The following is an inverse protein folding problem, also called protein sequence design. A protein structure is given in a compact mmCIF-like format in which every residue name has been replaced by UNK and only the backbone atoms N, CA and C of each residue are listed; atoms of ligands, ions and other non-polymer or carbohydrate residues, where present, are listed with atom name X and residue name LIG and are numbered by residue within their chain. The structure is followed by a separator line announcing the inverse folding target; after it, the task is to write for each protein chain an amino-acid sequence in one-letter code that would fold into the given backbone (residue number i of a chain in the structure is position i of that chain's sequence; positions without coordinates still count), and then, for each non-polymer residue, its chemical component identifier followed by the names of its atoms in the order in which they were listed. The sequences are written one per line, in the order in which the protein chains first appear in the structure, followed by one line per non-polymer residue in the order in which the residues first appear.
data_IF_172434905306
#
_entry.id   IF_172434905306
#
_cell.length_a   1.000
_cell.length_b   1.000
_cell.length_c   1.000
_cell.angle_alpha   90.00
_cell.angle_beta   90.00
_cell.angle_gamma   90.00
#
_symmetry.space_group_name_H-M   'P 1'
#
loop_
_entity.id
_entity.type
_entity.pdbx_description
1 polymer ?
#
# COMPACT_ATOMS: atom_id res chain seq x y z
N UNK A 1 37.13 -43.22 -24.51
CA UNK A 1 35.54 -43.45 -23.39
C UNK A 1 34.83 -42.26 -23.64
N UNK A 2 33.23 -42.63 -23.39
CA UNK A 2 32.19 -41.97 -22.87
C UNK A 2 31.57 -41.97 -21.91
N UNK A 3 31.08 -41.19 -21.41
CA UNK A 3 30.10 -41.27 -20.11
C UNK A 3 28.99 -41.80 -20.57
N UNK A 4 28.22 -42.69 -20.13
CA UNK A 4 26.17 -43.01 -19.87
C UNK A 4 26.01 -43.25 -18.61
N UNK A 5 24.54 -43.39 -18.48
CA UNK A 5 24.07 -43.34 -17.53
C UNK A 5 22.75 -44.33 -17.87
N UNK A 6 23.19 -45.12 -16.63
CA UNK A 6 22.12 -46.50 -16.90
C UNK A 6 21.08 -45.83 -15.95
N UNK A 7 19.84 -45.93 -16.77
CA UNK A 7 19.17 -45.41 -15.61
C UNK A 7 17.74 -46.56 -15.24
N UNK A 8 17.44 -46.46 -13.65
CA UNK A 8 16.28 -47.17 -13.03
C UNK A 8 14.85 -46.93 -12.90
N UNK A 9 14.08 -47.71 -12.46
CA UNK A 9 12.81 -46.91 -11.72
C UNK A 9 12.81 -45.56 -11.44
N UNK A 10 13.93 -45.42 -10.01
CA UNK A 10 14.36 -45.00 -9.69
C UNK A 10 16.15 -44.50 -9.58
N UNK A 11 16.67 -43.81 -9.58
CA UNK A 11 18.37 -43.04 -9.97
C UNK A 11 18.92 -44.11 -10.63
N UNK A 12 19.90 -44.38 -10.79
CA UNK A 12 20.60 -44.87 -11.89
C UNK A 12 22.21 -45.46 -11.23
N UNK A 13 23.13 -45.54 -12.36
CA UNK A 13 24.66 -45.56 -11.93
C UNK A 13 25.36 -44.78 -13.82
N UNK A 14 26.24 -44.01 -13.05
CA UNK A 14 27.00 -43.51 -14.21
C UNK A 14 28.39 -45.00 -14.36
N UNK A 15 28.47 -44.57 -16.10
CA UNK A 15 29.40 -45.85 -16.50
C UNK A 15 29.80 -44.80 -17.00
N UNK A 16 31.18 -45.51 -17.78
CA UNK A 16 32.35 -45.02 -18.62
C UNK A 16 32.32 -46.41 -19.57
N UNK A 17 32.06 -45.89 -20.91
CA UNK A 17 32.00 -47.14 -22.10
C UNK A 17 33.22 -46.66 -23.12
N UNK A 18 33.42 -47.14 -24.40
CA UNK A 18 33.77 -47.28 -25.62
C UNK A 18 33.04 -45.68 -26.31
N UNK A 19 33.30 -44.96 -26.72
CA UNK A 19 32.69 -44.21 -27.60
C UNK A 19 31.74 -44.66 -29.05
N UNK A 20 31.95 -46.06 -28.91
CA UNK A 20 31.27 -47.04 -30.18
C UNK A 20 30.20 -47.47 -29.49
N UNK A 21 30.11 -47.52 -28.03
CA UNK A 21 28.77 -48.26 -26.90
C UNK A 21 27.17 -47.51 -27.60
N UNK A 22 26.60 -48.89 -28.20
CA UNK A 22 25.55 -48.03 -28.33
C UNK A 22 24.53 -47.78 -27.91
N UNK A 23 24.21 -46.38 -27.63
CA UNK A 23 22.98 -45.73 -26.72
C UNK A 23 21.68 -45.90 -27.06
N UNK A 24 21.12 -47.32 -26.36
CA UNK A 24 19.80 -47.52 -26.29
C UNK A 24 19.40 -47.80 -24.83
N UNK A 25 18.18 -47.59 -24.45
CA UNK A 25 17.22 -48.44 -23.48
C UNK A 25 18.30 -49.39 -22.59
N UNK A 26 18.18 -49.30 -21.25
CA UNK A 26 18.09 -48.49 -20.38
C UNK A 26 19.15 -47.61 -20.38
N UNK A 27 19.95 -47.05 -21.25
CA UNK A 27 20.83 -46.14 -20.89
C UNK A 27 21.23 -44.62 -21.82
N UNK A 28 21.23 -43.64 -21.52
CA UNK A 28 21.12 -42.31 -21.88
C UNK A 28 22.48 -41.32 -21.91
N UNK A 29 22.90 -40.59 -22.76
CA UNK A 29 23.85 -39.95 -22.60
C UNK A 29 23.39 -38.14 -21.68
N UNK A 30 22.29 -38.42 -21.14
CA UNK A 30 21.38 -37.29 -20.54
C UNK A 30 21.97 -37.26 -19.43
N UNK A 31 22.83 -36.36 -18.43
CA UNK A 31 23.31 -36.44 -17.36
C UNK A 31 22.11 -36.24 -15.81
N UNK A 32 22.26 -37.07 -15.10
CA UNK A 32 20.85 -36.01 -14.16
C UNK A 32 21.32 -34.69 -13.45
N UNK A 33 20.25 -34.54 -12.53
CA UNK A 33 20.25 -32.55 -12.44
C UNK A 33 21.06 -33.02 -11.68
N UNK A 34 21.92 -31.48 -11.67
CA UNK A 34 23.12 -31.38 -11.06
C UNK A 34 22.88 -31.40 -9.00
N UNK A 35 21.86 -31.29 -8.76
CA UNK A 35 21.14 -30.40 -7.87
C UNK A 35 20.52 -31.26 -6.66
N UNK A 36 20.27 -32.70 -7.11
CA UNK A 36 19.56 -33.38 -6.39
C UNK A 36 20.15 -34.73 -6.40
N UNK A 37 20.26 -35.57 -5.25
CA UNK A 37 20.94 -36.83 -5.68
C UNK A 37 20.87 -38.08 -6.83
N UNK A 38 21.51 -38.59 -7.07
CA UNK A 38 20.97 -39.30 -8.40
C UNK A 38 20.03 -40.47 -7.76
N UNK A 39 20.29 -40.64 -6.82
CA UNK A 39 19.07 -41.72 -6.30
C UNK A 39 17.44 -41.28 -5.86
N UNK A 40 17.48 -39.65 -5.65
CA UNK A 40 16.04 -38.92 -5.71
C UNK A 40 15.41 -38.84 -7.19
N UNK A 41 16.33 -39.27 -8.20
CA UNK A 41 15.68 -39.07 -9.86
C UNK A 41 15.40 -40.05 -10.35
N UNK A 42 14.44 -40.08 -11.36
CA UNK A 42 14.24 -40.85 -12.24
C UNK A 42 14.08 -40.47 -13.75
N UNK A 43 14.69 -41.51 -14.30
CA UNK A 43 14.80 -40.63 -15.95
C UNK A 43 13.19 -41.16 -16.40
N UNK A 44 13.11 -40.34 -17.56
CA UNK A 44 11.70 -39.94 -18.33
C UNK A 44 12.17 -40.40 -19.75
N UNK A 45 12.53 -41.46 -20.64
CA UNK A 45 12.66 -41.84 -21.74
C UNK A 45 11.65 -41.31 -22.69
N UNK A 46 10.62 -41.41 -22.63
CA UNK A 46 9.59 -40.16 -23.49
C UNK A 46 10.24 -38.70 -23.42
N UNK A 47 10.65 -37.77 -22.39
CA UNK A 47 11.25 -36.51 -22.57
C UNK A 47 12.53 -36.11 -22.34
N UNK A 48 12.98 -37.30 -22.70
CA UNK A 48 14.59 -37.43 -22.84
C UNK A 48 15.11 -36.53 -21.94
N UNK A 49 14.63 -36.58 -20.14
CA UNK A 49 14.92 -35.95 -19.01
C UNK A 49 14.68 -36.92 -17.73
N UNK A 50 16.22 -36.22 -17.15
CA UNK A 50 15.64 -36.38 -15.23
C UNK A 50 14.61 -35.40 -14.55
N UNK A 51 13.97 -36.29 -13.83
CA UNK A 51 13.33 -35.64 -12.90
C UNK A 51 13.41 -36.14 -11.18
N UNK A 52 13.27 -35.26 -10.87
CA UNK A 52 13.05 -35.37 -9.12
C UNK A 52 11.82 -36.20 -8.71
N UNK A 53 12.39 -36.57 -7.84
CA UNK A 53 10.85 -37.56 -7.15
C UNK A 53 10.35 -37.20 -5.76
N UNK A 54 9.12 -36.50 -6.06
CA UNK A 54 8.68 -35.60 -5.25
C UNK A 54 7.82 -36.68 -3.86
N UNK A 55 8.45 -36.41 -3.20
CA UNK A 55 7.94 -37.50 -1.62
C UNK A 55 6.77 -36.31 -1.44
N UNK A 56 6.29 -37.16 0.07
CA UNK A 56 5.14 -36.75 0.50
C UNK A 56 5.19 -35.56 1.10
N UNK A 57 6.75 -35.22 1.83
CA UNK A 57 6.86 -34.12 2.33
C UNK A 57 6.93 -32.75 1.95
N UNK A 58 7.72 -33.31 0.30
CA UNK A 58 7.25 -32.16 -0.50
C UNK A 58 6.22 -31.54 -1.23
N UNK A 59 4.68 -32.07 -1.22
CA UNK A 59 3.75 -32.05 -1.14
C UNK A 59 3.33 -31.27 -0.37
N UNK A 60 3.12 -31.83 1.04
CA UNK A 60 2.48 -30.91 2.73
C UNK A 60 3.16 -29.32 2.56
N UNK A 61 4.44 -29.45 1.95
CA UNK A 61 5.54 -28.17 1.82
C UNK A 61 4.49 -27.11 0.51
N UNK A 62 4.37 -27.79 -0.62
CA UNK A 62 3.52 -27.44 -1.49
C UNK A 62 1.90 -26.81 -1.39
N UNK A 63 1.56 -28.07 -0.44
CA UNK A 63 -0.27 -27.67 0.09
C UNK A 63 -0.09 -26.25 1.09
N UNK A 64 0.70 -26.66 2.27
CA UNK A 64 0.99 -25.41 3.31
C UNK A 64 1.23 -24.02 2.31
N UNK A 65 2.06 -24.08 1.37
CA UNK A 65 2.56 -22.86 0.42
C UNK A 65 1.29 -22.43 0.00
N UNK A 66 0.82 -22.81 -0.75
CA UNK A 66 -0.75 -22.28 -1.35
C UNK A 66 -1.67 -21.88 -0.51
N UNK A 67 -1.77 -22.59 0.72
CA UNK A 67 -2.50 -22.30 1.79
C UNK A 67 -2.25 -21.02 2.41
N UNK A 68 -0.49 -20.85 2.25
CA UNK A 68 -0.42 -19.30 2.94
C UNK A 68 -0.83 -18.14 1.74
N UNK A 69 -0.25 -18.78 0.21
CA UNK A 69 -0.55 -17.49 -0.58
C UNK A 69 -1.93 -17.02 -0.79
N UNK A 70 -2.88 -17.93 -0.30
CA UNK A 70 -3.94 -17.71 -0.10
C UNK A 70 -4.42 -16.88 0.63
N UNK A 71 -4.16 -16.95 1.67
CA UNK A 71 -4.32 -16.38 3.02
C UNK A 71 -3.31 -14.79 2.88
N UNK A 72 -2.29 -14.48 2.28
CA UNK A 72 -1.50 -13.38 2.05
C UNK A 72 -2.40 -12.48 0.63
N UNK A 73 -2.90 -13.62 -0.04
CA UNK A 73 -4.00 -12.63 -0.50
C UNK A 73 -5.65 -11.90 -0.55
N UNK A 74 -5.86 -12.58 0.53
CA UNK A 74 -7.27 -12.11 1.25
C UNK A 74 -6.19 -10.95 2.25
N UNK A 75 -5.50 -11.17 2.85
CA UNK A 75 -4.80 -10.12 3.51
C UNK A 75 -4.73 -8.43 2.73
N UNK A 76 -3.64 -8.71 1.85
CA UNK A 76 -3.60 -8.03 0.44
C UNK A 76 -5.19 -7.38 0.51
N UNK A 77 -6.03 -7.94 0.16
CA UNK A 77 -7.28 -7.34 -0.18
C UNK A 77 -7.87 -6.20 0.80
N UNK A 78 -7.69 -7.04 1.84
CA UNK A 78 -8.18 -5.91 3.27
C UNK A 78 -7.68 -4.76 3.37
N UNK A 79 -5.93 -4.95 2.75
CA UNK A 79 -5.40 -3.89 2.91
C UNK A 79 -5.29 -2.87 2.13
N UNK A 80 -5.93 -3.31 0.57
CA UNK A 80 -6.52 -2.39 -0.35
C UNK A 80 -7.65 -1.72 -0.28
N UNK A 81 -8.72 -2.67 0.88
CA UNK A 81 -9.78 -1.82 0.78
C UNK A 81 -9.50 -0.80 2.51
N UNK A 82 -8.95 -1.00 3.26
CA UNK A 82 -8.66 -0.11 4.46
C UNK A 82 -7.92 1.04 3.99
N UNK A 83 -6.89 0.93 2.85
CA UNK A 83 -6.38 2.16 1.83
C UNK A 83 -7.01 3.23 1.35
N UNK A 84 -8.06 2.88 0.88
CA UNK A 84 -9.43 2.99 -0.01
C UNK A 84 -10.17 3.93 1.06
N UNK A 85 -10.47 3.35 2.12
CA UNK A 85 -11.71 3.95 2.72
C UNK A 85 -10.91 4.87 3.84
N UNK A 86 -9.28 4.79 3.74
CA UNK A 86 -8.58 5.97 4.80
C UNK A 86 -8.53 7.02 3.52
N UNK A 87 -7.84 7.15 2.46
CA UNK A 87 -8.10 7.74 1.55
C UNK A 87 -9.50 9.15 1.16
N UNK A 88 -10.39 8.08 1.30
CA UNK A 88 -11.93 8.78 1.42
C UNK A 88 -12.04 9.73 2.50
N UNK A 89 -11.52 9.16 4.04
CA UNK A 89 -11.67 10.11 5.16
C UNK A 89 -10.90 10.99 5.06
N UNK A 90 -9.54 10.82 4.45
CA UNK A 90 -8.69 11.89 4.24
C UNK A 90 -8.68 13.13 3.31
N UNK A 91 -9.47 12.81 1.84
CA UNK A 91 -10.36 14.06 1.27
C UNK A 91 -11.78 14.53 2.06
N UNK A 92 -12.37 13.39 2.68
CA UNK A 92 -13.45 14.30 3.80
C UNK A 92 -12.85 15.30 4.52
N UNK A 93 -11.35 15.22 5.58
CA UNK A 93 -11.34 15.92 6.67
C UNK A 93 -10.65 17.29 5.67
N UNK A 94 -9.99 17.28 4.44
CA UNK A 94 -9.66 18.04 3.28
C UNK A 94 -10.69 19.64 2.70
N UNK A 95 -11.81 18.70 2.78
CA UNK A 95 -12.82 19.74 2.33
C UNK A 95 -13.24 20.26 3.68
N UNK A 96 -13.51 19.32 4.91
CA UNK A 96 -13.74 19.92 6.26
C UNK A 96 -13.23 21.22 7.02
N UNK A 97 -11.66 20.85 6.37
CA UNK A 97 -10.61 21.95 6.73
C UNK A 97 -10.73 23.19 6.40
N UNK A 98 -11.29 22.86 4.55
CA UNK A 98 -11.53 24.40 3.77
C UNK A 98 -11.98 25.16 4.12
N UNK A 99 -13.59 24.51 4.43
CA UNK A 99 -15.10 24.90 4.72
C UNK A 99 -14.56 25.86 5.80
N UNK A 100 -14.11 25.10 7.06
CA UNK A 100 -13.86 25.89 8.32
C UNK A 100 -13.01 27.52 8.10
N UNK A 101 -11.58 26.91 7.47
CA UNK A 101 -10.54 28.35 7.12
C UNK A 101 -11.84 29.16 6.40
N UNK A 102 -12.79 28.98 5.50
CA UNK A 102 -13.50 30.05 5.24
C UNK A 102 -14.74 30.87 6.02
N UNK A 103 -15.12 29.83 6.76
CA UNK A 103 -15.46 30.48 7.90
C UNK A 103 -14.86 30.97 8.38
N UNK A 104 -14.13 30.81 9.28
CA UNK A 104 -13.26 32.04 10.22
C UNK A 104 -12.92 33.22 9.54
N UNK A 105 -12.19 32.94 8.16
CA UNK A 105 -11.86 34.54 7.49
C UNK A 105 -13.26 35.18 7.43
N UNK A 106 -14.57 34.62 6.88
CA UNK A 106 -16.07 35.27 7.04
C UNK A 106 -15.96 35.88 8.54
N UNK A 107 -15.77 35.08 9.59
CA UNK A 107 -15.87 35.41 10.43
C UNK A 107 -15.10 36.53 11.29
N UNK A 108 -14.17 36.40 10.94
CA UNK A 108 -13.20 37.73 11.30
C UNK A 108 -13.16 38.71 10.40
N UNK A 109 -14.23 39.14 9.41
CA UNK A 109 -14.33 39.87 8.74
C UNK A 109 -15.89 41.30 8.84
N UNK A 110 -16.01 39.97 9.72
CA UNK A 110 -17.59 40.36 10.42
C UNK A 110 -17.13 41.11 11.59
N UNK A 111 -16.19 40.47 12.37
CA UNK A 111 -15.87 41.21 13.51
C UNK A 111 -14.73 42.96 13.36
N UNK A 112 -13.81 42.72 12.36
CA UNK A 112 -13.64 43.58 12.14
C UNK A 112 -14.27 44.89 11.55
N UNK A 113 -15.55 44.61 10.90
CA UNK A 113 -17.02 45.81 10.38
C UNK A 113 -17.73 45.76 11.32
N UNK A 114 -17.60 45.08 12.16
CA UNK A 114 -18.17 45.34 13.73
C UNK A 114 -17.69 46.19 14.45
N UNK A 115 -16.23 45.64 14.70
CA UNK A 115 -15.70 46.95 15.26
C UNK A 115 -15.12 48.02 14.69
N UNK A 116 -14.76 48.43 13.64
CA UNK A 116 -15.12 49.58 12.98
C UNK A 116 -16.60 50.62 13.46
N UNK A 117 -17.74 49.81 12.88
CA UNK A 117 -18.80 50.32 13.67
C UNK A 117 -19.46 51.00 14.76
N UNK A 118 -18.45 50.13 15.88
CA UNK A 118 -18.27 50.72 17.11
C UNK A 118 -17.66 51.80 17.41
N UNK A 119 -16.58 52.09 16.80
CA UNK A 119 -15.38 53.15 16.45
C UNK A 119 -16.52 53.98 16.11
N UNK A 120 -16.83 53.85 14.78
CA UNK A 120 -17.86 55.04 14.37
C UNK A 120 -18.56 56.11 15.31
N UNK A 121 -19.77 54.69 15.97
CA UNK A 121 -20.89 55.21 17.08
C UNK A 121 -19.80 55.69 18.26
N UNK A 122 -19.00 55.49 18.90
CA UNK A 122 -18.66 56.35 20.23
C UNK A 122 -17.84 57.72 19.63
N UNK A 123 -17.39 57.59 18.49
CA UNK A 123 -17.29 58.87 18.02
C UNK A 123 -18.47 59.94 17.63
N UNK A 124 -19.77 59.02 17.54
CA UNK A 124 -20.98 59.78 17.02
C UNK A 124 -21.70 60.42 18.41
N UNK A 125 -21.48 59.70 19.26
CA UNK A 125 -21.77 59.63 20.77
C UNK A 125 -21.33 60.75 21.12
N UNK A 126 -19.61 60.96 21.12
CA UNK A 126 -19.04 61.89 22.07
C UNK A 126 -19.45 63.36 21.60
N UNK A 127 -19.61 63.27 19.80
CA UNK A 127 -20.26 64.64 19.31
C UNK A 127 -21.92 64.64 19.71
N UNK A 128 -21.88 64.01 19.89
CA UNK A 128 -23.74 64.70 20.62
C UNK A 128 -23.42 64.73 22.06
N UNK A 129 -22.81 64.57 22.81
CA UNK A 129 -22.41 64.60 24.42
C UNK A 129 -21.46 66.32 24.18
N UNK A 130 -21.15 66.64 23.27
CA UNK A 130 -20.30 68.20 23.24
C UNK A 130 -21.65 69.19 22.56
N UNK A 131 -22.21 68.62 21.47
CA UNK A 131 -23.24 69.31 20.90
C UNK A 131 -24.27 69.43 22.26
N UNK A 132 -25.01 68.79 23.19
CA UNK A 132 -25.69 68.58 24.40
C UNK A 132 -25.26 69.58 25.41
N UNK A 133 -23.92 69.44 26.03
CA UNK A 133 -23.32 70.78 26.33
C UNK A 133 -23.68 72.12 26.33
N UNK A 134 -22.84 71.92 24.48
CA UNK A 134 -22.95 73.37 23.96
C UNK A 134 -24.70 74.36 24.18
N UNK A 135 -25.48 73.33 24.17
CA UNK A 135 -26.94 73.73 24.30
C UNK A 135 -27.52 73.91 25.37
N UNK A 136 -26.90 73.22 26.39
CA UNK A 136 -27.21 73.44 28.22
C UNK A 136 -26.93 74.80 28.58
N UNK A 137 -25.22 75.27 27.73
CA UNK A 137 -24.41 76.40 28.45
C UNK A 137 -25.06 77.84 27.96
N UNK A 138 -25.78 77.46 26.76
CA UNK A 138 -26.46 78.14 26.14
C UNK A 138 -27.84 78.68 26.37
N UNK A 139 -28.48 77.73 26.66
CA UNK A 139 -29.79 77.61 27.88
C UNK A 139 -29.76 78.45 29.12
N UNK A 140 -28.40 78.22 29.84
CA UNK A 140 -28.47 78.80 31.43
C UNK A 140 -27.88 79.94 30.90
N UNK A 141 -27.29 80.39 29.72
CA UNK A 141 -26.96 81.81 29.67
C UNK A 141 -28.19 82.46 29.07
N UNK A 142 -28.68 82.22 28.83
CA UNK A 142 -30.22 83.42 28.07
C UNK A 142 -31.11 83.15 29.32
N UNK A 143 -31.25 82.94 30.51
CA UNK A 143 -32.15 83.01 31.59
C UNK A 143 -31.90 84.34 32.62
N UNK A 144 -31.12 84.93 32.23
CA UNK A 144 -30.94 87.04 32.44
C UNK A 144 -32.20 87.48 31.47
#
# INVERSE_FOLDING_TARGET
MKKIWRFGRTGGQELEVSKDFPVQFPFTEIPPLETVDLSQQFFIPSEGRWKEIMNQLDRENLDNLSVLYSNLEKENEVIKAKSNDLGQINGKLMLSAMNLQKENTELKEKSDSLAKLNSKSMLMIAAHDKEIKEINEKLEGGAE
#
